data_IF_483954993244
#
_entry.id   IF_483954993244
#
_cell.length_a   1.000
_cell.length_b   1.000
_cell.length_c   1.000
_cell.angle_alpha   90.00
_cell.angle_beta   90.00
_cell.angle_gamma   90.00
#
_symmetry.space_group_name_H-M   'P 1'
#
loop_
_entity.id
_entity.type
_entity.pdbx_description
1 polymer ?
#
# COMPACT_ATOMS: atom_id res chain seq x y z
N UNK A 1 -27.36 47.79 8.98
CA UNK A 1 -27.07 47.38 10.12
C UNK A 1 -28.43 46.43 10.59
N UNK A 2 -28.54 45.35 10.89
CA UNK A 2 -29.67 44.57 11.66
C UNK A 2 -29.31 43.47 12.29
N UNK A 3 -28.89 43.51 13.64
CA UNK A 3 -29.11 42.73 14.56
C UNK A 3 -28.84 40.92 14.17
N UNK A 4 -27.78 40.74 15.76
CA UNK A 4 -27.41 39.41 16.20
C UNK A 4 -28.61 38.35 16.69
N UNK A 5 -28.35 37.76 16.78
CA UNK A 5 -28.78 36.41 17.83
C UNK A 5 -28.53 35.00 17.48
N UNK A 6 -28.06 34.26 17.74
CA UNK A 6 -27.82 33.31 18.79
C UNK A 6 -28.48 31.93 18.88
N UNK A 7 -27.41 30.57 19.05
CA UNK A 7 -27.62 29.01 19.58
C UNK A 7 -28.69 28.06 18.69
N UNK A 8 -27.97 27.35 18.86
CA UNK A 8 -28.69 26.17 19.52
C UNK A 8 -27.71 24.69 18.93
N UNK A 9 -27.30 23.96 19.83
CA UNK A 9 -26.39 22.91 19.54
C UNK A 9 -26.93 21.45 19.54
N UNK A 10 -26.03 20.37 18.77
CA UNK A 10 -27.18 19.20 19.21
C UNK A 10 -28.17 18.51 17.98
N UNK A 11 -27.69 17.55 17.13
CA UNK A 11 -27.45 16.34 16.89
C UNK A 11 -26.86 15.47 16.40
N UNK A 12 -25.66 15.15 17.05
CA UNK A 12 -25.03 14.16 16.82
C UNK A 12 -25.35 12.39 16.49
N UNK A 13 -26.12 12.20 14.98
CA UNK A 13 -26.27 10.81 15.29
C UNK A 13 -25.08 10.29 14.71
N UNK A 14 -24.75 9.56 15.75
CA UNK A 14 -23.61 8.12 15.32
C UNK A 14 -23.78 7.31 14.71
N UNK A 15 -23.37 7.29 13.34
CA UNK A 15 -23.51 5.87 12.79
C UNK A 15 -22.07 5.29 12.64
N UNK A 16 -22.42 4.34 14.04
CA UNK A 16 -21.86 3.55 14.20
C UNK A 16 -21.74 2.03 13.12
N UNK A 17 -22.00 1.83 11.90
CA UNK A 17 -21.51 0.82 10.99
C UNK A 17 -20.19 -0.34 11.84
N UNK A 18 -20.66 -1.66 12.18
CA UNK A 18 -20.22 -1.95 12.42
C UNK A 18 -19.42 -2.97 10.97
N UNK A 19 -18.11 -2.35 11.40
CA UNK A 19 -17.23 -3.11 10.06
C UNK A 19 -17.02 -4.31 10.86
N UNK A 20 -17.55 -5.44 10.50
CA UNK A 20 -16.98 -6.49 10.69
C UNK A 20 -15.48 -7.06 9.83
N UNK A 21 -14.66 -6.69 10.94
CA UNK A 21 -13.23 -6.76 10.60
C UNK A 21 -12.76 -8.20 10.38
N UNK A 22 -12.50 -8.41 9.08
CA UNK A 22 -12.56 -10.07 8.17
C UNK A 22 -10.41 -9.73 8.60
N UNK A 23 -10.10 -9.92 9.69
CA UNK A 23 -8.69 -10.15 10.21
C UNK A 23 -8.00 -11.25 9.06
N UNK A 24 -8.61 -12.47 8.06
CA UNK A 24 -7.93 -13.81 7.93
C UNK A 24 -7.47 -13.53 6.24
N UNK A 25 -8.28 -13.02 5.40
CA UNK A 25 -7.79 -12.96 3.84
C UNK A 25 -6.96 -11.78 3.79
N UNK A 26 -6.63 -10.73 4.27
CA UNK A 26 -5.93 -9.44 4.23
C UNK A 26 -4.40 -10.07 4.65
N UNK A 27 -4.37 -10.86 5.34
CA UNK A 27 -2.99 -11.51 6.06
C UNK A 27 -2.55 -12.19 5.00
N UNK A 28 -3.55 -13.16 4.36
CA UNK A 28 -2.23 -13.93 3.68
C UNK A 28 -2.40 -13.85 2.74
N UNK A 29 -2.86 -12.32 1.88
CA UNK A 29 -2.73 -11.86 0.39
C UNK A 29 -1.45 -10.88 0.55
N UNK A 30 -0.81 -10.39 1.87
CA UNK A 30 0.07 -9.51 2.11
C UNK A 30 1.54 -10.57 2.30
N UNK A 31 1.06 -11.97 2.74
CA UNK A 31 2.04 -12.59 3.14
C UNK A 31 2.43 -13.08 1.72
N UNK A 32 1.85 -13.19 1.41
CA UNK A 32 1.57 -13.82 -0.70
C UNK A 32 2.47 -12.73 -1.40
N UNK A 33 2.08 -11.35 -1.24
CA UNK A 33 2.51 -10.39 -1.84
C UNK A 33 3.95 -10.46 -1.72
N UNK A 34 4.65 -10.15 -0.44
CA UNK A 34 6.05 -10.26 0.12
C UNK A 34 6.63 -11.37 -0.14
N UNK A 35 6.10 -12.38 -0.11
CA UNK A 35 7.46 -13.52 -0.32
C UNK A 35 7.20 -14.02 -2.39
N UNK A 36 6.26 -13.20 -2.96
CA UNK A 36 6.30 -13.63 -4.38
C UNK A 36 7.14 -12.57 -4.53
N UNK A 37 6.82 -11.43 -4.32
CA UNK A 37 7.23 -10.19 -5.20
C UNK A 37 7.60 -9.47 -4.58
N UNK A 38 8.60 -9.13 -3.42
CA UNK A 38 9.38 -8.53 -2.44
C UNK A 38 10.89 -8.82 -1.79
N UNK A 39 10.24 -10.65 -1.51
CA UNK A 39 11.17 -10.46 -0.27
C UNK A 39 12.32 -11.75 -1.73
N UNK A 40 13.69 -10.89 -1.00
CA UNK A 40 14.97 -11.91 -1.59
C UNK A 40 15.95 -10.76 -2.49
N UNK A 41 16.97 -11.43 -3.03
CA UNK A 41 17.82 -10.61 -3.92
C UNK A 41 17.31 -11.09 -5.19
N UNK A 42 16.74 -12.32 -6.22
CA UNK A 42 16.10 -12.51 -6.69
C UNK A 42 14.35 -12.04 -7.12
N UNK A 43 13.98 -11.51 -5.86
CA UNK A 43 12.49 -10.80 -6.01
C UNK A 43 12.28 -10.28 -7.36
N UNK A 44 11.34 -10.20 -7.50
CA UNK A 44 10.70 -9.15 -8.93
C UNK A 44 10.34 -7.69 -8.63
N UNK A 45 10.41 -7.29 -7.25
CA UNK A 45 10.55 -5.89 -6.75
C UNK A 45 12.33 -5.43 -6.94
N UNK A 46 12.98 -6.47 -6.52
CA UNK A 46 14.78 -6.17 -7.27
C UNK A 46 15.16 -6.45 -8.84
N UNK A 47 14.51 -7.25 -9.23
CA UNK A 47 14.57 -6.98 -10.66
C UNK A 47 14.28 -5.84 -11.63
N UNK A 48 12.91 -5.59 -10.59
CA UNK A 48 12.51 -4.17 -11.28
C UNK A 48 12.52 -2.99 -11.11
N UNK A 49 13.90 -2.84 -9.50
CA UNK A 49 14.47 -1.46 -9.56
C UNK A 49 15.85 -1.42 -9.95
N UNK A 50 16.09 -2.50 -10.60
CA UNK A 50 17.70 -3.41 -11.58
C UNK A 50 17.52 -2.86 -12.75
N UNK A 51 15.79 -2.63 -13.46
CA UNK A 51 15.37 -2.76 -14.45
C UNK A 51 15.99 -3.83 -15.37
N UNK A 52 15.38 -4.95 -14.97
CA UNK A 52 16.06 -6.59 -15.24
C UNK A 52 14.76 -7.11 -15.40
N UNK A 53 13.49 -6.67 -15.15
CA UNK A 53 12.37 -7.49 -14.87
C UNK A 53 11.48 -7.29 -16.45
N UNK A 54 11.32 -8.45 -16.79
CA UNK A 54 10.79 -8.91 -17.73
C UNK A 54 9.18 -8.08 -17.52
N UNK A 55 8.54 -8.06 -18.85
CA UNK A 55 7.15 -7.71 -19.00
C UNK A 55 6.21 -8.36 -17.88
N UNK A 56 6.40 -9.68 -18.36
CA UNK A 56 5.67 -10.41 -16.84
C UNK A 56 6.01 -10.56 -15.83
N UNK A 57 7.27 -9.89 -15.39
CA UNK A 57 7.33 -10.07 -14.16
C UNK A 57 6.85 -8.64 -13.45
N UNK A 58 6.68 -7.49 -14.44
CA UNK A 58 6.68 -6.36 -13.98
C UNK A 58 4.79 -6.80 -13.57
N UNK A 59 4.08 -7.13 -14.32
CA UNK A 59 2.73 -7.81 -14.63
C UNK A 59 2.62 -8.43 -13.53
N UNK A 60 3.39 -9.09 -12.56
CA UNK A 60 3.34 -10.41 -11.48
C UNK A 60 2.99 -9.64 -9.98
N UNK A 61 3.89 -8.23 -10.12
CA UNK A 61 4.64 -7.55 -9.53
C UNK A 61 3.51 -6.28 -9.16
N UNK A 62 2.90 -6.18 -10.27
CA UNK A 62 1.24 -5.37 -10.11
C UNK A 62 0.46 -6.00 -9.57
N UNK A 63 0.09 -7.10 -9.77
CA UNK A 63 -0.85 -8.01 -9.29
C UNK A 63 -0.66 -7.84 -8.00
N UNK A 64 0.88 -8.19 -7.41
CA UNK A 64 1.00 -8.16 -6.05
C UNK A 64 0.80 -7.16 -4.74
N UNK A 65 1.18 -6.04 -6.03
CA UNK A 65 1.37 -3.97 -5.07
C UNK A 65 -0.44 -3.97 -5.15
N UNK A 66 -1.55 -4.48 -5.75
CA UNK A 66 -2.84 -4.30 -6.13
C UNK A 66 -3.43 -5.43 -5.22
N UNK A 67 -3.28 -6.28 -4.61
CA UNK A 67 -3.44 -6.95 -2.97
C UNK A 67 -2.72 -6.59 -1.94
N UNK A 68 -2.00 -5.78 -2.13
CA UNK A 68 -1.42 -4.72 -0.85
C UNK A 68 -2.80 -3.63 -0.32
N UNK A 69 -2.89 -2.65 -1.65
CA UNK A 69 -3.75 -1.92 -1.56
C UNK A 69 -5.15 -2.33 -1.00
N UNK A 70 -5.42 -3.37 -1.60
CA UNK A 70 -7.05 -4.19 -1.27
C UNK A 70 -7.29 -4.22 0.67
N UNK A 71 -5.62 -4.80 1.33
CA UNK A 71 -5.50 -5.41 1.94
C UNK A 71 -5.32 -4.01 3.33
N UNK A 72 -5.60 -4.49 4.43
CA UNK A 72 -5.63 -3.32 5.45
C UNK A 72 -4.22 -4.24 6.26
N UNK A 73 -3.44 -2.72 6.71
CA UNK A 73 -1.91 -2.80 7.31
C UNK A 73 -2.24 -3.75 8.70
N UNK A 74 -1.46 -5.13 8.75
CA UNK A 74 -1.62 -5.89 10.06
C UNK A 74 -1.31 -4.70 11.34
N UNK A 75 -0.46 -3.88 11.11
CA UNK A 75 -0.34 -2.94 12.33
C UNK A 75 0.05 -1.47 11.76
N UNK A 76 -0.35 -0.42 12.36
CA UNK A 76 -0.18 0.82 12.27
C UNK A 76 -1.19 1.50 11.62
N UNK A 77 -1.04 2.92 10.94
CA UNK A 77 -2.10 3.37 10.35
C UNK A 77 -2.72 3.21 9.15
N UNK A 78 -4.01 2.94 8.50
CA UNK A 78 -4.31 3.07 7.51
C UNK A 78 -4.17 3.88 6.15
N UNK A 79 -4.09 4.94 6.71
CA UNK A 79 -3.21 6.59 6.16
C UNK A 79 -2.19 6.18 5.46
N UNK A 80 -1.31 6.04 6.35
CA UNK A 80 0.11 5.60 6.21
C UNK A 80 0.23 4.38 5.06
N UNK A 81 -0.53 3.17 5.31
CA UNK A 81 0.04 2.22 4.65
C UNK A 81 -0.84 2.35 2.98
N UNK A 82 -2.19 3.02 2.87
CA UNK A 82 -2.82 3.53 1.69
C UNK A 82 -1.08 4.91 1.12
N UNK A 83 -1.12 5.23 1.52
CA UNK A 83 0.09 6.38 0.77
C UNK A 83 1.08 5.54 0.41
N UNK A 84 1.32 4.51 0.87
CA UNK A 84 2.99 3.36 0.31
C UNK A 84 2.54 3.01 -0.52
N UNK A 85 1.41 2.05 -0.39
CA UNK A 85 0.79 1.08 -1.80
C UNK A 85 0.42 2.05 -2.87
N UNK A 86 -0.16 3.31 -2.65
CA UNK A 86 -0.57 4.26 -4.09
C UNK A 86 0.98 4.57 -4.50
N UNK A 87 1.87 4.77 -4.00
CA UNK A 87 3.71 5.22 -3.84
C UNK A 87 3.83 3.94 -5.18
N UNK A 88 3.62 2.59 -4.68
CA UNK A 88 3.81 1.64 -4.96
C UNK A 88 3.26 1.40 -6.60
N UNK A 89 2.04 1.68 -6.43
CA UNK A 89 0.78 1.48 -7.81
C UNK A 89 1.47 2.56 -9.20
N UNK A 90 2.10 3.68 -8.47
CA UNK A 90 1.63 4.40 -9.44
C UNK A 90 3.09 4.37 -9.99
N UNK A 91 4.45 3.86 -9.22
CA UNK A 91 6.11 3.38 -9.64
C UNK A 91 5.48 2.31 -10.20
N UNK A 92 4.94 0.72 -10.12
CA UNK A 92 4.71 0.05 -11.27
C UNK A 92 3.99 0.17 -12.36
N UNK A 93 3.15 1.33 -12.60
CA UNK A 93 2.31 1.88 -13.76
C UNK A 93 3.94 2.50 -14.58
N UNK A 94 4.47 3.39 -13.85
CA UNK A 94 5.68 3.55 -14.80
C UNK A 94 6.49 2.83 -15.23
N UNK A 95 6.91 1.58 -14.95
CA UNK A 95 7.47 0.52 -15.38
C UNK A 95 7.06 -0.50 -16.60
N UNK A 96 5.35 -0.08 -16.39
CA UNK A 96 4.27 -0.71 -17.24
C UNK A 96 4.55 -0.12 -18.56
N UNK A 97 5.05 1.01 -18.61
CA UNK A 97 4.85 2.13 -19.65
C UNK A 97 6.18 2.41 -20.33
N UNK A 98 7.32 1.75 -19.66
CA UNK A 98 8.88 1.74 -19.85
C UNK A 98 8.96 3.06 -19.72
N UNK A 99 8.49 4.16 -18.74
CA UNK A 99 8.56 5.34 -18.01
C UNK A 99 10.46 5.52 -18.65
N UNK A 100 11.37 6.71 -18.87
CA UNK A 100 12.72 7.13 -18.25
C UNK A 100 12.58 7.12 -16.53
N UNK A 101 13.53 6.64 -15.72
CA UNK A 101 14.08 6.36 -14.89
C UNK A 101 13.32 5.58 -13.78
N UNK A 102 12.07 5.01 -14.23
CA UNK A 102 11.12 3.99 -13.59
C UNK A 102 11.85 2.86 -12.80
N UNK A 103 12.30 2.59 -13.00
CA UNK A 103 13.67 1.77 -11.97
C UNK A 103 13.96 2.26 -11.07
N UNK A 104 14.19 3.48 -10.70
CA UNK A 104 14.82 4.44 -9.97
C UNK A 104 13.97 4.74 -9.24
N UNK A 105 12.44 5.14 -9.52
CA UNK A 105 11.52 5.55 -9.35
C UNK A 105 10.69 4.45 -8.16
N UNK A 106 10.49 3.19 -8.56
CA UNK A 106 10.47 1.93 -8.19
C UNK A 106 10.71 1.62 -7.11
N UNK A 107 12.35 1.59 -7.03
CA UNK A 107 13.66 1.09 -6.26
C UNK A 107 13.09 2.26 -4.53
N UNK A 108 12.82 3.56 -5.15
CA UNK A 108 12.25 4.22 -3.89
C UNK A 108 11.36 4.61 -3.36
N UNK A 109 10.09 3.97 -4.17
CA UNK A 109 8.46 3.94 -3.57
C UNK A 109 8.99 2.62 -2.88
N UNK A 110 9.90 1.29 -2.95
CA UNK A 110 9.60 0.40 -2.75
C UNK A 110 10.87 0.12 -1.72
N UNK A 111 10.64 1.00 -0.57
CA UNK A 111 11.30 1.20 0.93
C UNK A 111 10.99 0.09 1.83
N UNK A 112 11.64 -0.97 1.74
CA UNK A 112 11.30 -1.56 2.47
C UNK A 112 11.37 -1.40 4.01
N UNK A 113 12.43 -0.76 4.42
CA UNK A 113 12.36 -0.39 5.46
C UNK A 113 11.05 0.43 6.12
N UNK A 114 11.01 1.35 5.53
CA UNK A 114 9.88 2.71 5.69
C UNK A 114 8.53 1.80 5.64
N UNK A 115 8.28 0.99 5.06
CA UNK A 115 7.13 0.36 5.24
C UNK A 115 7.31 -0.78 6.40
N UNK A 116 8.31 -1.92 6.12
CA UNK A 116 8.17 -2.46 7.60
C UNK A 116 8.62 -1.79 9.13
N UNK A 117 9.14 -0.86 9.21
CA UNK A 117 8.93 -0.13 10.68
C UNK A 117 7.60 0.14 10.87
N UNK A 118 6.79 0.50 10.18
CA UNK A 118 5.58 0.53 10.79
C UNK A 118 4.53 -0.68 10.31
N UNK A 119 4.54 -1.21 9.46
CA UNK A 119 3.54 -2.14 9.62
C UNK A 119 3.85 -3.35 9.07
N UNK A 120 4.98 -3.83 9.54
CA UNK A 120 5.51 -5.26 9.92
C UNK A 120 5.20 -6.06 11.51
N UNK A 121 4.38 -6.88 11.59
CA UNK A 121 3.90 -7.50 13.46
C UNK A 121 5.57 -8.30 13.23
N UNK A 122 5.98 -7.56 14.53
CA UNK A 122 6.90 -8.23 15.62
C UNK A 122 6.28 -9.83 15.49
N UNK A 123 7.70 -10.13 15.13
CA UNK A 123 7.86 -11.95 15.68
C UNK A 123 7.83 -12.07 17.09
N UNK A 124 6.31 -13.10 17.56
CA UNK A 124 6.41 -13.34 18.98
C UNK A 124 7.21 -14.19 18.99
#
# INVERSE_FOLDING_TARGET
MTKFKTTSVCAAMAMFSAVSVSYGAGDDAIKEAMKGGFKGDTSLAKLASEGKATKEDIAKLKAYVESLVKAKPPVGDDASWKEKTEALTKAVAALETGAADAPKTFEAAANCKACHEVHKPKKK
#
